data_IF_546246645007
#
_entry.id   IF_546246645007
#
_cell.length_a   1.000
_cell.length_b   1.000
_cell.length_c   1.000
_cell.angle_alpha   90.00
_cell.angle_beta   90.00
_cell.angle_gamma   90.00
#
_symmetry.space_group_name_H-M   'P 1'
#
loop_
_entity.id
_entity.type
_entity.pdbx_description
1 polymer ?
#
# COMPACT_ATOMS: atom_id res chain seq x y z
N UNK A 1 -17.33 0.57 -2.08
CA UNK A 1 -16.38 1.48 -2.86
C UNK A 1 -16.33 0.83 -4.21
N UNK A 2 -16.21 1.87 -5.37
CA UNK A 2 -16.29 1.37 -6.71
C UNK A 2 -14.92 1.28 -6.73
N UNK A 3 -14.43 -0.28 -7.11
CA UNK A 3 -13.16 -0.37 -7.71
C UNK A 3 -13.51 -0.66 -9.54
N UNK A 4 -12.32 -0.06 -10.34
CA UNK A 4 -12.15 0.18 -11.48
C UNK A 4 -12.20 -1.54 -12.02
N UNK A 5 -12.30 -1.82 -13.46
CA UNK A 5 -12.30 -3.52 -13.91
C UNK A 5 -11.12 -3.70 -14.01
N UNK A 6 -10.15 -3.07 -14.15
CA UNK A 6 -8.78 -3.67 -14.22
C UNK A 6 -8.05 -4.82 -12.38
N UNK A 7 -8.35 -3.24 -11.60
CA UNK A 7 -8.58 -3.57 -10.30
C UNK A 7 -8.73 -5.44 -10.02
N UNK A 8 -10.61 -5.00 -10.17
CA UNK A 8 -11.16 -6.06 -9.32
C UNK A 8 -10.80 -7.50 -10.58
N UNK A 9 -9.80 -7.77 -11.83
CA UNK A 9 -9.64 -8.41 -12.38
C UNK A 9 -8.01 -9.00 -11.92
N UNK A 10 -7.62 -8.61 -11.49
CA UNK A 10 -6.29 -8.81 -11.07
C UNK A 10 -6.33 -8.73 -8.99
N UNK A 11 -7.31 -8.22 -8.64
CA UNK A 11 -7.04 -8.52 -7.25
C UNK A 11 -7.99 -9.80 -6.71
N UNK A 12 -6.99 -10.78 -5.63
CA UNK A 12 -6.85 -12.09 -5.57
C UNK A 12 -6.57 -12.40 -3.79
N UNK A 13 -7.29 -13.23 -3.26
CA UNK A 13 -6.72 -13.28 -1.88
C UNK A 13 -5.55 -13.51 -1.55
N UNK A 14 -4.78 -12.41 -0.53
CA UNK A 14 -3.25 -12.21 0.09
C UNK A 14 -2.76 -11.25 -1.27
N UNK A 15 -3.33 -10.70 -2.31
CA UNK A 15 -2.43 -9.68 -3.17
C UNK A 15 -2.83 -8.23 -3.11
N UNK A 16 -2.12 -7.13 -2.88
CA UNK A 16 -2.47 -5.40 -2.55
C UNK A 16 -1.96 -5.46 -4.22
N UNK A 17 -2.78 -4.44 -4.83
CA UNK A 17 -2.65 -3.59 -5.67
C UNK A 17 -2.86 -2.04 -5.79
N UNK A 18 -1.65 -1.15 -6.28
CA UNK A 18 -2.12 0.27 -6.47
C UNK A 18 -3.53 0.21 -7.37
N UNK A 19 -4.05 1.40 -6.93
CA UNK A 19 -5.56 1.61 -7.32
C UNK A 19 -6.27 3.08 -6.93
N UNK A 20 -6.76 3.81 -8.31
CA UNK A 20 -7.63 4.87 -7.82
C UNK A 20 -6.90 5.73 -7.89
N UNK A 21 -5.21 6.29 -8.11
CA UNK A 21 -4.72 6.79 -8.25
C UNK A 21 -3.64 7.26 -7.12
N UNK A 22 -3.79 7.49 -5.60
CA UNK A 22 -3.45 6.93 -4.56
C UNK A 22 -3.99 6.29 -3.04
N UNK A 23 -4.42 5.12 -3.63
CA UNK A 23 -4.71 4.21 -2.79
C UNK A 23 -3.97 3.07 -2.63
N UNK A 24 -4.04 2.02 -2.07
CA UNK A 24 -3.72 -0.06 -2.37
C UNK A 24 -4.93 -0.38 -1.55
N UNK A 25 -5.05 -1.26 -2.86
CA UNK A 25 -6.47 -2.25 -2.16
C UNK A 25 -6.15 -3.64 -1.88
N UNK A 26 -6.33 -4.15 -0.79
CA UNK A 26 -5.84 -5.44 -0.65
C UNK A 26 -6.94 -6.15 -0.12
N UNK A 27 -6.85 -7.38 -0.79
CA UNK A 27 -8.19 -8.59 -0.60
C UNK A 27 -7.77 -9.57 0.11
N UNK A 28 -7.75 -9.66 1.44
CA UNK A 28 -7.67 -10.25 2.40
C UNK A 28 -8.64 -10.52 3.76
N UNK A 29 -9.23 -11.67 4.29
CA UNK A 29 -9.54 -11.92 5.31
C UNK A 29 -8.78 -11.49 6.51
N UNK A 30 -7.62 -11.51 6.46
CA UNK A 30 -6.65 -11.01 7.78
C UNK A 30 -6.31 -9.53 7.29
N UNK A 31 -7.03 -8.84 8.11
CA UNK A 31 -6.96 -7.27 8.19
C UNK A 31 -7.10 -7.38 9.42
N UNK A 32 -6.05 -5.87 9.59
CA UNK A 32 -6.12 -5.10 11.22
C UNK A 32 -7.51 -4.85 12.05
N UNK A 33 -7.66 -4.88 13.09
CA UNK A 33 -8.59 -4.87 13.97
C UNK A 33 -8.91 -3.24 14.65
N UNK A 34 -7.77 -2.51 14.40
CA UNK A 34 -7.92 -1.01 14.42
C UNK A 34 -6.93 -0.15 13.08
N UNK A 35 -7.84 0.81 12.59
CA UNK A 35 -6.85 1.41 11.89
C UNK A 35 -6.11 2.72 12.32
N UNK A 36 -5.77 2.30 13.81
CA UNK A 36 -4.75 3.26 14.06
C UNK A 36 -3.96 2.66 14.94
N UNK A 37 -2.76 1.91 14.27
CA UNK A 37 -1.80 0.93 14.29
C UNK A 37 -0.44 1.77 13.99
N UNK A 38 0.71 1.13 14.69
CA UNK A 38 1.62 1.32 14.17
C UNK A 38 1.95 1.16 12.67
N UNK A 39 2.63 1.72 11.71
CA UNK A 39 3.30 1.17 10.23
C UNK A 39 4.55 1.42 10.21
N UNK A 40 5.07 0.47 9.95
CA UNK A 40 6.49 0.72 9.26
C UNK A 40 6.67 0.83 8.18
N UNK A 41 7.60 0.95 7.02
CA UNK A 41 7.55 1.16 5.96
C UNK A 41 8.98 0.85 5.48
N UNK A 42 9.42 -0.18 4.38
CA UNK A 42 10.11 -0.31 3.33
C UNK A 42 10.23 -0.15 2.32
N UNK A 43 11.39 -0.57 1.55
CA UNK A 43 11.48 -0.20 0.02
C UNK A 43 12.14 -1.50 -0.75
N UNK A 44 12.09 -2.34 -1.31
CA UNK A 44 12.77 -3.33 -1.67
C UNK A 44 12.62 -3.18 -3.10
N UNK A 45 13.78 -4.11 -3.93
CA UNK A 45 13.99 -3.96 -5.54
C UNK A 45 14.16 -5.31 -5.86
N UNK A 46 13.58 -6.12 -6.17
CA UNK A 46 13.26 -7.42 -7.39
C UNK A 46 13.27 -7.08 -8.37
N UNK A 47 14.73 -7.02 -9.29
CA UNK A 47 14.89 -6.70 -10.16
C UNK A 47 14.72 -5.56 -10.89
N UNK A 48 13.95 -5.18 -11.70
CA UNK A 48 13.51 -3.84 -11.96
C UNK A 48 12.64 -3.23 -10.93
N UNK A 49 11.48 -4.27 -10.62
CA UNK A 49 10.46 -3.45 -9.98
C UNK A 49 10.89 -3.48 -8.69
N UNK A 50 10.36 -1.98 -8.28
CA UNK A 50 10.02 -1.10 -6.85
C UNK A 50 9.21 -1.87 -6.18
N UNK A 51 9.21 -2.43 -4.75
CA UNK A 51 8.14 -3.14 -4.14
C UNK A 51 7.93 -1.74 -2.34
N UNK A 52 6.85 -1.79 -2.35
CA UNK A 52 6.64 -1.11 -1.40
C UNK A 52 6.32 -2.04 -0.29
N UNK A 53 6.42 -2.22 1.54
CA UNK A 53 6.09 -3.04 2.02
C UNK A 53 6.18 -2.11 3.27
N UNK A 54 4.64 -2.35 3.66
CA UNK A 54 4.33 -1.50 5.05
C UNK A 54 3.75 -3.05 6.03
N UNK A 55 4.53 -2.63 7.28
CA UNK A 55 4.65 -3.91 8.65
C UNK A 55 3.50 -2.73 9.53
N UNK A 56 2.43 -3.65 9.51
CA UNK A 56 0.96 -3.08 10.31
C UNK A 56 1.12 -3.95 11.52
N UNK A 57 1.74 -3.06 12.45
CA UNK A 57 1.94 -3.60 14.17
C UNK A 57 0.42 -3.95 14.70
N UNK A 58 -0.62 -4.49 14.31
CA UNK A 58 -1.95 -4.43 15.32
C UNK A 58 -1.66 -6.15 16.21
N UNK A 59 -0.99 -7.12 15.69
CA UNK A 59 -0.88 -8.08 17.08
C UNK A 59 0.87 -7.92 16.97
N UNK A 60 1.51 -7.88 17.87
CA UNK A 60 2.73 -7.97 18.16
C UNK A 60 3.89 -9.20 18.06
N UNK A 61 2.99 -10.48 17.51
CA UNK A 61 3.12 -11.33 17.82
C UNK A 61 3.10 -12.05 16.59
N UNK A 62 2.20 -11.49 15.77
CA UNK A 62 1.97 -11.69 14.37
C UNK A 62 1.83 -10.39 13.36
N UNK A 63 3.04 -9.67 12.63
CA UNK A 63 2.47 -8.57 12.20
C UNK A 63 2.04 -8.60 10.79
N UNK A 64 0.95 -7.86 10.73
CA UNK A 64 0.16 -8.12 9.03
C UNK A 64 1.48 -7.19 7.92
N UNK A 65 1.61 -8.11 7.08
CA UNK A 65 2.86 -7.20 5.50
C UNK A 65 1.86 -7.17 4.96
N UNK A 66 1.69 -5.80 4.19
CA UNK A 66 1.02 -5.82 3.09
C UNK A 66 2.12 -5.22 2.05
N UNK A 67 2.29 -6.06 0.58
CA UNK A 67 3.44 -5.86 -0.05
C UNK A 67 2.89 -4.91 -1.24
N UNK A 68 2.97 -4.52 -2.45
CA UNK A 68 2.68 -4.12 -3.37
C UNK A 68 3.80 -3.41 -4.48
N UNK A 69 3.50 -3.98 -5.80
CA UNK A 69 4.65 -3.11 -6.50
C UNK A 69 4.35 -1.48 -7.28
N UNK A 70 4.85 -0.76 -6.89
CA UNK A 70 4.78 0.28 -7.67
C UNK A 70 5.13 0.93 -8.73
N UNK A 71 5.19 1.86 -9.42
CA UNK A 71 5.42 2.67 -10.43
C UNK A 71 6.03 4.16 -10.15
N UNK A 72 6.70 5.29 -11.02
CA UNK A 72 6.75 6.43 -11.05
C UNK A 72 5.87 7.09 -10.99
N UNK A 73 5.22 7.07 -11.39
CA UNK A 73 3.62 7.95 -11.34
C UNK A 73 3.05 7.75 -10.26
N UNK A 74 3.01 6.67 -9.85
CA UNK A 74 2.43 6.25 -8.01
C UNK A 74 3.14 7.19 -7.57
N UNK A 75 4.87 6.79 -6.99
CA UNK A 75 5.50 7.53 -6.44
C UNK A 75 5.26 9.00 -6.64
N UNK A 76 5.22 9.70 -7.73
CA UNK A 76 4.76 11.07 -7.45
C UNK A 76 3.90 11.49 -7.07
N UNK A 77 2.32 11.13 -7.15
CA UNK A 77 1.44 11.29 -6.50
C UNK A 77 1.27 11.17 -5.30
N UNK A 78 1.65 9.75 -4.49
CA UNK A 78 1.71 9.91 -2.90
C UNK A 78 2.76 11.13 -2.38
N UNK A 79 4.05 11.10 -3.02
CA UNK A 79 5.32 12.14 -3.34
C UNK A 79 3.99 13.76 -2.74
N UNK A 80 3.51 14.43 -3.73
CA UNK A 80 2.53 15.51 -3.46
C UNK A 80 1.79 15.35 -2.44
N UNK A 81 0.96 14.09 -2.17
CA UNK A 81 -0.08 13.94 -0.77
C UNK A 81 0.39 13.68 0.27
N UNK A 82 1.21 12.98 0.28
CA UNK A 82 2.28 13.05 1.45
C UNK A 82 1.15 11.55 2.60
N UNK A 83 0.65 11.21 2.08
CA UNK A 83 -0.03 10.23 2.43
C UNK A 83 -1.04 9.04 1.57
N UNK A 84 -0.91 8.02 2.13
CA UNK A 84 -1.82 6.43 1.41
C UNK A 84 -3.07 6.31 1.81
N UNK A 85 -4.07 5.74 1.26
CA UNK A 85 -4.66 5.01 1.84
C UNK A 85 -4.43 3.10 1.63
N UNK A 86 -4.57 2.59 2.50
CA UNK A 86 -4.72 0.91 2.09
C UNK A 86 -6.27 0.69 2.54
N UNK A 87 -6.79 0.19 2.11
CA UNK A 87 -7.72 -0.48 1.91
C UNK A 87 -8.23 -1.89 2.02
N UNK A 88 -8.69 -2.74 3.08
CA UNK A 88 -8.85 -4.19 2.69
C UNK A 88 -10.25 -4.32 2.53
N UNK A 89 -10.40 -5.30 1.05
CA UNK A 89 -11.46 -5.90 0.85
C UNK A 89 -11.59 -6.85 1.28
N UNK A 90 -13.35 -7.71 1.19
CA UNK A 90 -13.50 -9.17 1.08
C UNK A 90 -13.65 -9.68 -0.27
N UNK A 91 -13.89 -11.03 -0.39
CA UNK A 91 -13.86 -11.55 -1.92
C UNK A 91 -14.95 -10.77 -2.63
N UNK A 92 -15.61 -10.12 -1.64
CA UNK A 92 -17.19 -9.61 -2.77
C UNK A 92 -16.69 -7.92 -3.00
N UNK A 93 -15.56 -7.52 -2.57
CA UNK A 93 -15.09 -6.00 -2.98
C UNK A 93 -15.86 -5.17 -2.22
N UNK A 94 -16.45 -5.24 -0.51
CA UNK A 94 -16.90 -4.89 0.69
C UNK A 94 -15.89 -4.45 1.42
N UNK A 95 -15.56 -3.24 1.78
CA UNK A 95 -14.36 -2.86 2.78
C UNK A 95 -14.59 -2.80 3.74
N UNK A 96 -13.60 -3.81 4.68
CA UNK A 96 -13.87 -4.20 5.99
C UNK A 96 -12.81 -2.72 6.55
N UNK A 97 -11.76 -2.46 6.41
CA UNK A 97 -11.02 -1.62 6.91
C UNK A 97 -10.59 -0.82 6.16
N UNK A 98 -9.96 0.66 6.39
CA UNK A 98 -9.32 1.59 6.11
C UNK A 98 -8.16 1.81 6.71
N UNK A 99 -6.57 1.55 6.55
CA UNK A 99 -5.49 2.32 7.51
C UNK A 99 -5.12 3.63 6.27
N UNK A 100 -4.92 4.80 7.09
CA UNK A 100 -4.12 5.44 6.56
C UNK A 100 -2.82 5.58 7.23
N UNK A 101 -1.51 5.86 5.50
CA UNK A 101 -0.38 6.37 6.26
C UNK A 101 0.42 7.84 5.77
N UNK A 102 0.95 8.38 6.77
CA UNK A 102 1.51 9.47 6.46
C UNK A 102 2.76 9.20 6.02
N UNK A 103 3.94 9.68 5.31
CA UNK A 103 5.00 9.83 5.27
C UNK A 103 6.04 11.17 5.26
N UNK A 104 6.99 10.77 5.71
CA UNK A 104 7.66 11.72 6.19
C UNK A 104 8.67 12.25 5.14
N UNK A 105 9.15 13.69 5.11
CA UNK A 105 10.04 13.96 3.80
C UNK A 105 11.01 13.51 3.33
N UNK A 106 12.16 12.59 4.70
CA UNK A 106 12.94 11.69 4.28
C UNK A 106 12.62 10.76 3.83
N UNK A 107 11.43 9.67 3.99
CA UNK A 107 10.29 8.78 3.17
C UNK A 107 10.02 8.97 1.61
N UNK A 108 9.68 9.97 1.89
CA UNK A 108 9.37 10.36 0.05
C UNK A 108 10.83 10.72 -0.75
N UNK A 109 11.82 11.37 0.07
CA UNK A 109 12.96 11.47 -0.85
C UNK A 109 13.76 10.32 -1.36
N UNK A 110 13.49 9.19 0.08
CA UNK A 110 13.89 7.68 -0.31
C UNK A 110 13.41 7.12 -1.82
N UNK A 111 11.84 6.93 -1.37
CA UNK A 111 10.83 6.97 -2.31
C UNK A 111 11.24 6.64 -4.07
N UNK A 112 11.36 8.59 -4.32
CA UNK A 112 11.56 8.78 -5.52
C UNK A 112 12.66 8.67 -5.82
N UNK A 113 13.91 8.78 -4.77
CA UNK A 113 15.21 8.11 -5.39
C UNK A 113 15.35 6.76 -5.67
N UNK A 114 14.77 5.78 -5.15
CA UNK A 114 14.24 4.27 -5.42
C UNK A 114 13.68 3.82 -6.66
N UNK A 115 12.49 4.45 -7.39
CA UNK A 115 12.20 4.61 -8.25
C UNK A 115 12.47 5.52 -9.32
N UNK A 116 13.48 6.32 -9.27
CA UNK A 116 14.73 6.76 -10.42
C UNK A 116 14.21 8.10 -10.42
N UNK A 117 12.87 8.73 -9.58
CA UNK A 117 12.59 10.06 -10.06
C UNK A 117 13.45 11.10 -9.31
N UNK A 118 14.77 10.88 -8.56
CA UNK A 118 15.73 11.89 -8.09
C UNK A 118 15.00 12.33 -7.18
N UNK A 119 15.92 12.90 -6.44
CA UNK A 119 15.64 13.56 -5.02
C UNK A 119 14.88 15.05 -5.25
#
# INVERSE_FOLDING_TARGET
MELPADVKNNLSSGVCLICCNDSVVCMSDDYPKSSNVETLFEIDREGKDVIFRHVIMDDPSNPLTVEYAVDADFVERISRKKSLSIFFVDESFNKEIEIRITFSDDEIRIMRREIGLGT
#
